data_IF_843375081641
#
_entry.id   IF_843375081641
#
_cell.length_a   1.000
_cell.length_b   1.000
_cell.length_c   1.000
_cell.angle_alpha   90.00
_cell.angle_beta   90.00
_cell.angle_gamma   90.00
#
_symmetry.space_group_name_H-M   'P 1'
#
loop_
_entity.id
_entity.type
_entity.pdbx_description
1 polymer ?
#
# COMPACT_ATOMS: atom_id res chain seq x y z
N UNK A 1 -11.54 -59.54 -19.55
CA UNK A 1 -10.88 -60.80 -19.81
C UNK A 1 -9.27 -59.70 -20.53
N UNK A 2 -8.32 -60.09 -19.44
CA UNK A 2 -7.23 -60.13 -19.66
C UNK A 2 -5.98 -58.71 -19.31
N UNK A 3 -5.86 -58.84 -17.94
CA UNK A 3 -4.51 -58.69 -17.02
C UNK A 3 -3.44 -58.48 -17.74
N UNK A 4 -2.78 -57.39 -17.46
CA UNK A 4 -1.22 -57.42 -17.95
C UNK A 4 -0.37 -56.60 -16.67
N UNK A 5 0.00 -57.15 -15.85
CA UNK A 5 0.77 -56.49 -15.18
C UNK A 5 2.24 -56.65 -15.66
N UNK A 6 2.93 -55.39 -15.86
CA UNK A 6 4.87 -56.18 -16.04
C UNK A 6 5.32 -54.88 -14.73
N UNK A 7 6.30 -55.41 -14.13
CA UNK A 7 6.97 -55.50 -12.96
C UNK A 7 7.91 -54.58 -12.67
N UNK A 8 8.53 -53.87 -11.45
CA UNK A 8 9.21 -53.17 -11.02
C UNK A 8 10.86 -53.61 -11.11
N UNK A 9 11.58 -53.13 -11.62
CA UNK A 9 12.93 -53.58 -11.25
C UNK A 9 14.06 -52.17 -10.35
N UNK A 10 14.13 -52.77 -8.89
CA UNK A 10 14.96 -51.97 -8.30
C UNK A 10 16.44 -52.61 -8.51
N UNK A 11 16.90 -50.82 -8.60
CA UNK A 11 18.54 -50.92 -8.68
C UNK A 11 19.10 -50.36 -7.54
N UNK A 12 19.47 -51.38 -6.64
CA UNK A 12 20.51 -50.63 -5.69
C UNK A 12 22.10 -50.19 -6.17
N UNK A 13 22.38 -49.01 -5.82
CA UNK A 13 23.50 -48.94 -6.50
C UNK A 13 24.61 -48.33 -4.68
N UNK A 14 25.18 -48.91 -4.35
CA UNK A 14 26.36 -48.66 -3.27
C UNK A 14 27.57 -47.72 -3.59
N UNK A 15 27.44 -46.61 -3.50
CA UNK A 15 29.14 -46.72 -3.39
C UNK A 15 29.88 -45.98 -2.65
N UNK A 16 30.71 -46.16 -2.61
CA UNK A 16 32.46 -46.55 -1.06
C UNK A 16 33.05 -45.14 -1.19
N UNK A 17 32.88 -45.24 0.39
CA UNK A 17 33.84 -43.63 0.75
C UNK A 17 35.35 -44.05 0.54
N UNK A 18 36.52 -43.16 0.56
CA UNK A 18 37.88 -43.11 0.09
C UNK A 18 38.02 -42.02 1.47
N UNK A 19 38.51 -42.66 2.28
CA UNK A 19 39.30 -42.03 3.17
C UNK A 19 40.63 -41.82 2.83
N UNK A 20 41.06 -40.57 2.65
CA UNK A 20 42.53 -40.30 2.66
C UNK A 20 43.07 -39.31 3.72
N UNK A 21 44.35 -39.61 4.44
CA UNK A 21 44.76 -39.01 5.59
C UNK A 21 45.87 -38.74 5.36
N UNK A 22 46.59 -37.73 4.75
CA UNK A 22 48.08 -37.44 4.75
C UNK A 22 47.99 -35.91 5.82
N UNK A 23 48.94 -36.81 7.04
CA UNK A 23 49.85 -36.02 7.93
C UNK A 23 51.04 -35.10 7.55
N UNK A 24 51.29 -33.95 8.43
CA UNK A 24 52.43 -33.80 8.37
C UNK A 24 52.99 -31.40 8.44
N UNK A 25 53.11 -31.18 9.13
CA UNK A 25 53.84 -29.95 8.98
C UNK A 25 53.33 -29.05 9.72
N UNK A 26 54.01 -28.80 10.82
CA UNK A 26 54.36 -27.44 12.08
C UNK A 26 55.23 -26.60 11.23
N UNK A 27 54.89 -25.53 11.13
CA UNK A 27 55.50 -23.87 11.46
C UNK A 27 54.70 -23.29 12.16
N UNK A 28 54.93 -22.74 13.29
CA UNK A 28 54.70 -21.51 13.95
C UNK A 28 54.90 -20.24 13.21
N UNK A 29 54.19 -19.53 12.78
CA UNK A 29 54.44 -18.02 12.23
C UNK A 29 53.30 -17.11 13.02
N UNK A 30 54.16 -16.37 13.93
CA UNK A 30 52.83 -15.25 14.74
C UNK A 30 52.66 -13.84 13.23
N UNK A 31 51.68 -14.00 12.99
CA UNK A 31 51.39 -12.85 12.00
C UNK A 31 50.21 -12.65 12.72
N UNK A 32 49.80 -11.09 12.80
CA UNK A 32 48.73 -10.03 13.48
C UNK A 32 47.92 -10.03 12.47
N UNK A 33 46.52 -9.85 13.28
CA UNK A 33 45.42 -9.25 12.57
C UNK A 33 45.01 -8.12 12.05
N UNK A 34 45.87 -7.75 10.86
CA UNK A 34 45.70 -6.88 10.29
C UNK A 34 45.30 -7.18 8.90
N UNK A 35 44.29 -6.50 8.86
CA UNK A 35 43.69 -6.60 7.25
C UNK A 35 42.07 -7.29 7.31
N UNK A 36 40.95 -5.96 7.42
CA UNK A 36 39.68 -5.76 7.01
C UNK A 36 39.77 -6.42 5.38
N UNK A 37 39.15 -7.91 5.41
CA UNK A 37 38.72 -8.37 4.37
C UNK A 37 37.16 -8.06 4.49
N UNK A 38 37.42 -6.69 3.57
CA UNK A 38 35.57 -6.51 3.16
C UNK A 38 35.22 -7.24 2.15
N UNK A 39 33.91 -8.57 2.78
CA UNK A 39 33.28 -9.08 2.18
C UNK A 39 32.24 -8.81 2.02
N UNK A 40 31.81 -8.68 0.75
CA UNK A 40 30.14 -7.92 0.62
C UNK A 40 29.16 -8.42 1.12
N UNK A 41 28.53 -7.44 2.21
CA UNK A 41 27.47 -7.61 2.93
C UNK A 41 26.28 -7.80 2.18
N UNK A 42 25.39 -9.08 2.27
CA UNK A 42 23.99 -8.84 1.72
C UNK A 42 22.62 -9.06 2.24
N UNK A 43 22.04 -7.77 2.31
CA UNK A 43 20.42 -7.52 2.96
C UNK A 43 19.83 -7.98 1.81
N UNK A 44 18.35 -8.88 2.78
CA UNK A 44 17.68 -9.85 1.92
C UNK A 44 16.55 -8.65 1.68
N UNK A 45 15.82 -8.36 1.18
CA UNK A 45 14.60 -7.45 1.48
C UNK A 45 13.43 -7.95 0.65
N UNK A 46 12.02 -8.33 0.77
CA UNK A 46 10.75 -7.89 0.43
C UNK A 46 9.90 -7.15 0.18
N UNK A 47 9.56 -6.02 -0.83
CA UNK A 47 9.06 -5.37 -0.95
C UNK A 47 7.31 -5.39 -1.79
N UNK A 48 6.25 -5.02 -1.70
CA UNK A 48 5.22 -4.79 -2.62
C UNK A 48 5.25 -3.58 -3.37
N UNK A 49 6.20 -2.43 -3.53
CA UNK A 49 6.40 -1.69 -4.15
C UNK A 49 6.97 -1.84 -5.60
N UNK A 50 6.75 -1.96 -6.40
CA UNK A 50 6.92 -1.97 -8.12
C UNK A 50 7.43 -0.74 -8.51
N UNK A 51 7.79 0.56 -8.58
CA UNK A 51 8.28 1.40 -8.92
C UNK A 51 9.45 1.55 -7.94
N UNK A 52 9.44 2.16 -6.62
CA UNK A 52 10.36 3.00 -6.08
C UNK A 52 11.55 2.50 -5.49
N UNK A 53 11.39 0.78 -5.24
CA UNK A 53 12.42 -0.03 -4.09
C UNK A 53 13.80 -0.38 -5.40
N UNK A 54 13.91 0.01 -6.27
CA UNK A 54 15.06 -0.29 -7.26
C UNK A 54 15.95 0.71 -6.94
N UNK A 55 15.57 2.21 -7.65
CA UNK A 55 16.04 3.68 -6.95
C UNK A 55 16.50 3.47 -5.46
N UNK A 56 16.04 3.22 -4.73
CA UNK A 56 16.02 3.12 -3.06
C UNK A 56 17.26 2.67 -2.71
N UNK A 57 16.98 1.17 -3.67
CA UNK A 57 18.23 0.41 -3.41
C UNK A 57 20.16 0.46 -3.91
N UNK A 58 19.51 1.30 -5.26
CA UNK A 58 20.53 1.70 -5.92
C UNK A 58 21.80 2.96 -4.89
N UNK A 59 20.49 3.79 -4.85
CA UNK A 59 21.11 4.68 -3.63
C UNK A 59 21.66 4.66 -2.75
N UNK A 60 21.12 3.83 -2.00
CA UNK A 60 21.40 2.79 -0.49
C UNK A 60 23.25 1.84 -0.68
N UNK A 61 23.22 1.24 -1.80
CA UNK A 61 24.32 0.88 -2.15
C UNK A 61 25.74 1.61 -2.43
N UNK A 62 25.21 2.81 -3.43
CA UNK A 62 25.91 3.83 -3.53
C UNK A 62 26.77 4.45 -2.28
N UNK A 63 25.72 4.56 -1.56
CA UNK A 63 25.95 5.39 -0.06
C UNK A 63 26.83 4.08 0.98
N UNK A 64 26.84 3.01 0.60
CA UNK A 64 27.21 1.53 1.54
C UNK A 64 28.06 0.87 0.35
N UNK A 65 29.47 1.21 0.28
CA UNK A 65 30.40 0.59 -0.63
C UNK A 65 30.38 -0.62 0.04
N UNK A 66 30.43 -1.94 -0.78
CA UNK A 66 30.35 -3.59 -0.43
C UNK A 66 29.15 -4.01 -0.07
N UNK A 67 28.21 -3.40 0.21
CA UNK A 67 26.60 -4.16 0.34
C UNK A 67 26.32 -4.19 -0.79
N UNK A 68 25.52 -5.11 -0.93
CA UNK A 68 24.59 -5.80 -1.77
C UNK A 68 23.08 -5.80 -0.99
N UNK A 69 21.97 -5.36 -2.04
CA UNK A 69 20.80 -6.03 -1.85
C UNK A 69 20.18 -6.76 -2.52
N UNK A 70 19.36 -8.26 -2.05
CA UNK A 70 18.91 -9.08 -2.83
C UNK A 70 17.38 -8.86 -2.46
N UNK A 71 16.39 -8.31 -3.39
CA UNK A 71 15.32 -7.97 -3.17
C UNK A 71 14.35 -8.55 -4.11
N UNK A 72 13.44 -9.07 -3.56
CA UNK A 72 11.70 -9.27 -4.19
C UNK A 72 10.48 -8.54 -4.43
N UNK A 73 9.92 -8.36 -5.34
CA UNK A 73 8.93 -7.43 -5.92
C UNK A 73 7.45 -8.54 -6.07
N UNK A 74 6.04 -8.33 -5.74
CA UNK A 74 5.10 -8.81 -5.76
C UNK A 74 4.07 -7.86 -4.90
N UNK A 75 2.60 -7.84 -5.98
CA UNK A 75 1.66 -7.35 -5.80
C UNK A 75 0.94 -7.46 -4.15
N UNK A 76 0.32 -6.36 -3.86
CA UNK A 76 -0.01 -6.65 -2.51
C UNK A 76 -1.08 -8.11 -2.51
N UNK A 77 -1.86 -8.37 -3.31
CA UNK A 77 -2.54 -9.15 -2.89
C UNK A 77 -1.81 -10.16 -3.04
N UNK A 78 -0.96 -10.69 -3.94
CA UNK A 78 0.01 -11.81 -2.82
C UNK A 78 1.35 -11.80 -2.11
N UNK A 79 1.45 -10.39 -1.94
CA UNK A 79 2.78 -9.87 -1.00
C UNK A 79 2.07 -10.39 0.03
N UNK A 80 0.60 -9.65 0.55
CA UNK A 80 0.43 -9.64 1.98
C UNK A 80 0.19 -11.39 2.72
N UNK A 81 0.11 -12.36 2.39
CA UNK A 81 -0.23 -13.54 2.79
C UNK A 81 1.03 -14.33 2.48
N UNK A 82 1.93 -14.16 1.39
CA UNK A 82 3.32 -14.13 1.39
C UNK A 82 4.17 -14.07 2.58
N UNK A 83 4.45 -12.87 2.99
CA UNK A 83 5.29 -12.00 3.99
C UNK A 83 4.81 -12.98 5.46
N UNK A 84 3.99 -13.14 5.82
CA UNK A 84 3.08 -13.58 7.11
C UNK A 84 3.12 -15.15 6.98
N UNK A 85 3.36 -15.88 6.04
CA UNK A 85 3.24 -17.13 5.91
C UNK A 85 5.05 -17.70 6.09
N UNK A 86 6.21 -16.56 5.75
CA UNK A 86 7.55 -16.71 5.40
C UNK A 86 7.80 -15.83 7.26
N UNK A 87 7.24 -15.43 7.92
CA UNK A 87 7.42 -14.70 8.94
C UNK A 87 6.97 -15.88 9.98
N UNK A 88 6.21 -16.37 9.67
CA UNK A 88 5.55 -17.88 10.81
C UNK A 88 6.78 -19.25 10.41
N UNK A 89 7.21 -19.26 9.14
CA UNK A 89 8.12 -20.26 9.06
C UNK A 89 9.93 -19.80 9.49
N UNK A 90 10.24 -19.06 9.37
CA UNK A 90 11.42 -18.46 10.13
C UNK A 90 12.14 -18.08 8.65
N UNK A 91 11.58 -17.86 7.48
CA UNK A 91 12.35 -17.83 6.13
C UNK A 91 12.30 -16.29 5.70
N UNK A 92 11.52 -15.68 6.09
CA UNK A 92 11.27 -14.01 6.35
C UNK A 92 12.41 -13.19 5.57
N UNK A 93 12.53 -12.54 4.47
CA UNK A 93 13.98 -11.52 4.53
C UNK A 93 14.14 -10.73 5.84
N UNK A 94 15.63 -10.17 5.72
CA UNK A 94 15.62 -9.29 6.62
C UNK A 94 15.47 -7.97 6.72
N UNK A 95 14.89 -7.48 5.59
CA UNK A 95 13.66 -5.92 5.86
C UNK A 95 12.27 -6.47 5.03
N UNK A 96 11.31 -5.47 5.51
CA UNK A 96 10.23 -6.62 4.20
C UNK A 96 9.09 -4.73 4.38
N UNK A 97 8.45 -5.16 3.54
CA UNK A 97 7.49 -3.76 3.55
C UNK A 97 6.09 -4.15 4.62
N UNK A 98 5.78 -3.30 5.44
CA UNK A 98 4.76 -3.54 6.40
C UNK A 98 3.75 -2.30 5.90
N UNK A 99 2.57 -2.51 6.43
CA UNK A 99 1.39 -1.62 6.15
C UNK A 99 1.44 -0.96 7.80
N UNK A 100 0.92 0.35 7.82
CA UNK A 100 0.31 0.56 8.81
C UNK A 100 -0.46 0.52 9.70
N UNK A 101 -0.74 0.45 10.65
CA UNK A 101 -2.06 0.29 11.62
C UNK A 101 -2.44 -1.24 11.72
N UNK A 102 -3.28 -1.69 11.57
CA UNK A 102 -3.76 -3.18 12.04
C UNK A 102 -4.57 -3.52 11.13
N UNK A 103 -5.27 -3.27 9.44
CA UNK A 103 -5.90 -3.11 8.69
C UNK A 103 -6.17 -4.26 8.15
N UNK A 104 -5.05 -4.82 7.54
CA UNK A 104 -4.75 -5.94 6.63
C UNK A 104 -3.75 -7.21 7.12
N UNK A 105 -3.53 -8.50 6.56
CA UNK A 105 -2.24 -9.61 7.24
C UNK A 105 -1.11 -8.82 7.49
N UNK A 106 -0.53 -8.18 6.62
CA UNK A 106 0.66 -7.47 6.68
C UNK A 106 1.54 -6.20 7.27
N UNK A 107 -0.16 -5.79 7.82
CA UNK A 107 0.04 -4.22 8.66
C UNK A 107 1.21 -4.69 10.52
N UNK A 108 1.39 -3.48 10.78
CA UNK A 108 2.33 -3.55 11.89
C UNK A 108 1.89 -4.27 13.01
N UNK A 109 0.13 -4.20 13.42
CA UNK A 109 0.03 -4.49 14.81
C UNK A 109 -0.17 -6.16 14.42
N UNK A 110 -0.32 -6.56 13.67
CA UNK A 110 -0.94 -7.89 12.48
C UNK A 110 0.86 -8.85 13.54
N UNK A 111 1.63 -7.98 12.63
CA UNK A 111 3.06 -8.37 12.91
C UNK A 111 3.75 -8.53 13.76
N UNK A 112 3.64 -7.42 14.59
CA UNK A 112 4.71 -6.91 16.14
C UNK A 112 3.59 -7.92 17.40
N UNK A 113 2.61 -8.06 17.44
CA UNK A 113 1.90 -8.65 18.50
C UNK A 113 2.25 -10.40 18.57
N UNK A 114 2.85 -10.86 17.49
CA UNK A 114 3.29 -12.68 17.24
C UNK A 114 5.44 -11.96 17.96
N UNK A 115 5.47 -11.02 17.65
CA UNK A 115 7.21 -10.91 17.98
C UNK A 115 8.12 -10.97 16.45
N UNK A 116 7.34 -10.93 15.54
CA UNK A 116 8.09 -10.69 13.96
C UNK A 116 8.96 -9.30 13.84
N UNK A 117 8.61 -8.63 14.49
CA UNK A 117 9.06 -7.53 14.06
C UNK A 117 10.06 -6.92 15.01
N UNK A 118 11.31 -6.38 15.16
CA UNK A 118 12.47 -5.77 15.54
C UNK A 118 12.04 -4.31 15.92
N UNK A 119 12.00 -4.08 17.42
CA UNK A 119 11.49 -2.95 17.86
C UNK A 119 12.72 -1.68 17.39
N UNK A 120 12.09 -0.50 16.85
CA UNK A 120 12.98 0.44 16.08
C UNK A 120 12.63 1.44 17.16
N UNK A 121 12.34 1.74 18.55
CA UNK A 121 11.63 2.76 19.39
C UNK A 121 12.91 3.85 19.49
N UNK A 122 14.25 3.36 19.36
CA UNK A 122 15.52 4.31 20.06
C UNK A 122 15.88 4.89 18.51
N UNK A 123 15.38 4.68 17.40
CA UNK A 123 16.00 4.98 16.12
C UNK A 123 15.55 6.55 15.95
N UNK A 124 16.69 7.20 15.48
CA UNK A 124 16.44 8.99 15.85
C UNK A 124 15.31 9.54 15.10
N UNK A 125 14.86 8.65 14.41
CA UNK A 125 13.42 9.58 13.02
C UNK A 125 11.75 9.18 13.86
N UNK A 126 12.06 8.42 15.06
CA UNK A 126 10.85 8.02 15.57
C UNK A 126 10.07 9.26 16.41
N UNK A 127 10.29 10.08 17.02
CA UNK A 127 10.54 10.98 17.79
C UNK A 127 10.06 12.60 16.97
N UNK A 128 10.27 12.48 15.68
CA UNK A 128 10.04 13.26 14.62
C UNK A 128 8.91 12.88 14.09
N UNK A 129 8.44 12.06 13.37
CA UNK A 129 7.24 11.66 13.04
C UNK A 129 6.02 12.10 13.43
N UNK A 130 5.08 13.11 12.69
CA UNK A 130 3.90 13.78 13.22
C UNK A 130 3.00 12.66 13.99
N UNK A 131 2.47 12.60 15.39
CA UNK A 131 1.71 12.06 16.08
C UNK A 131 0.63 10.79 15.44
N UNK A 132 0.46 11.62 14.46
CA UNK A 132 -1.04 10.49 13.54
C UNK A 132 0.23 9.53 12.55
N UNK A 133 1.22 9.85 12.11
CA UNK A 133 1.95 8.50 11.76
C UNK A 133 2.58 7.65 13.07
N UNK A 134 3.19 8.46 14.17
CA UNK A 134 3.74 7.62 14.91
C UNK A 134 3.00 6.56 15.17
N UNK A 135 1.42 7.24 15.68
CA UNK A 135 0.56 6.18 16.22
C UNK A 135 0.63 5.28 15.70
N UNK A 136 0.50 5.17 14.22
CA UNK A 136 0.38 3.84 13.33
C UNK A 136 1.11 2.88 13.17
N UNK A 137 2.85 3.19 13.49
CA UNK A 137 3.61 2.68 13.61
C UNK A 137 3.69 1.65 15.22
N UNK A 138 3.29 1.70 16.06
CA UNK A 138 3.20 1.41 17.34
C UNK A 138 2.59 0.60 17.91
N UNK A 139 2.93 -0.66 18.23
CA UNK A 139 2.18 -1.54 19.29
C UNK A 139 2.80 -1.79 20.53
N UNK A 140 1.78 -1.45 21.40
CA UNK A 140 2.53 -2.30 22.92
C UNK A 140 3.49 -1.15 23.04
N UNK A 141 3.27 0.25 22.87
CA UNK A 141 4.26 1.15 23.47
C UNK A 141 5.41 1.14 22.42
N UNK A 142 5.83 0.49 20.99
CA UNK A 142 6.68 0.29 20.84
C UNK A 142 6.65 0.51 19.29
N UNK A 143 7.65 1.24 18.63
CA UNK A 143 7.58 1.39 16.95
C UNK A 143 8.40 0.28 16.65
N UNK A 144 7.43 0.31 15.59
CA UNK A 144 8.09 -1.53 15.02
C UNK A 144 8.31 -0.72 13.07
N UNK A 145 8.15 0.05 12.79
CA UNK A 145 7.41 0.60 11.25
C UNK A 145 7.81 1.85 10.64
N UNK A 146 8.84 1.80 9.76
CA UNK A 146 9.49 3.19 9.51
C UNK A 146 8.78 3.20 7.97
N UNK A 147 7.56 4.31 8.77
CA UNK A 147 6.85 5.11 7.38
C UNK A 147 7.47 6.07 7.07
N UNK A 148 7.52 6.27 5.51
CA UNK A 148 8.12 7.31 4.76
C UNK A 148 7.46 8.25 4.03
N UNK A 149 6.36 7.85 3.31
CA UNK A 149 5.34 8.64 2.29
C UNK A 149 3.93 8.64 2.96
N UNK A 150 3.83 9.75 2.58
CA UNK A 150 2.25 9.99 3.09
C UNK A 150 1.21 9.91 1.61
N UNK A 151 0.20 9.54 1.69
CA UNK A 151 -0.58 9.26 0.48
C UNK A 151 -2.18 9.56 0.70
N UNK A 152 -2.36 10.46 -0.12
CA UNK A 152 -3.39 10.95 -0.56
C UNK A 152 -4.78 9.88 -1.10
N UNK A 153 -5.93 9.85 -1.32
CA UNK A 153 -7.04 9.12 -2.55
C UNK A 153 -8.09 9.99 -2.81
N UNK A 154 -7.56 10.09 -3.87
CA UNK A 154 -8.65 10.62 -4.87
C UNK A 154 -9.22 10.41 -6.31
N UNK A 155 -9.51 11.57 -7.14
CA UNK A 155 -9.38 11.43 -8.59
C UNK A 155 -8.03 11.94 -9.19
N UNK A 156 -7.42 11.15 -9.87
CA UNK A 156 -6.14 11.39 -10.73
C UNK A 156 -6.90 11.69 -12.09
N UNK A 157 -6.63 12.75 -11.90
CA UNK A 157 -7.07 13.57 -13.85
C UNK A 157 -6.22 13.66 -15.00
N UNK A 158 -6.23 13.14 -16.02
CA UNK A 158 -5.58 13.00 -17.36
C UNK A 158 -5.86 14.54 -18.06
N UNK A 159 -4.95 15.59 -18.13
CA UNK A 159 -5.40 16.82 -18.06
C UNK A 159 -5.89 16.68 -19.88
N UNK A 160 -4.46 16.16 -20.57
CA UNK A 160 -4.92 16.23 -22.34
C UNK A 160 -5.76 15.95 -21.97
N UNK A 161 -6.27 14.53 -21.53
CA UNK A 161 -8.56 13.93 -22.04
C UNK A 161 -9.23 14.75 -21.21
N UNK A 162 -8.85 15.66 -20.49
CA UNK A 162 -9.98 16.62 -20.15
C UNK A 162 -9.86 18.13 -20.90
N UNK A 163 -8.96 17.99 -21.42
CA UNK A 163 -8.54 19.53 -22.53
C UNK A 163 -9.33 19.37 -24.13
N UNK A 164 -9.01 17.87 -24.39
CA UNK A 164 -9.70 17.36 -25.34
C UNK A 164 -11.43 17.04 -25.20
N UNK A 165 -11.49 16.72 -23.93
CA UNK A 165 -13.30 16.31 -23.78
C UNK A 165 -14.10 17.88 -23.90
N UNK A 166 -13.19 18.73 -23.36
CA UNK A 166 -13.22 20.28 -22.96
C UNK A 166 -14.31 20.16 -21.82
N UNK A 167 -13.87 19.15 -20.68
CA UNK A 167 -14.60 19.47 -19.16
C UNK A 167 -13.24 19.80 -18.13
N UNK A 168 -13.90 20.13 -17.39
CA UNK A 168 -13.06 20.40 -16.25
C UNK A 168 -13.40 19.55 -15.12
N UNK A 169 -12.46 19.55 -13.76
CA UNK A 169 -12.49 18.81 -12.26
C UNK A 169 -13.77 18.99 -11.99
N UNK A 170 -14.86 18.26 -11.39
CA UNK A 170 -16.17 18.45 -10.69
C UNK A 170 -15.29 18.91 -9.02
N UNK A 171 -16.19 19.66 -8.27
CA UNK A 171 -15.89 20.46 -6.78
C UNK A 171 -17.04 20.19 -6.07
N UNK A 172 -18.07 19.57 -6.73
CA UNK A 172 -19.57 18.83 -5.85
C UNK A 172 -20.10 17.73 -6.50
N UNK A 173 -20.65 17.08 -5.76
CA UNK A 173 -21.10 15.72 -5.78
C UNK A 173 -22.36 16.15 -6.68
N UNK A 174 -22.86 17.26 -7.33
CA UNK A 174 -23.93 17.14 -8.08
C UNK A 174 -22.99 17.22 -9.61
N UNK A 175 -22.18 18.22 -9.48
CA UNK A 175 -20.97 18.13 -10.68
C UNK A 175 -20.53 16.94 -11.08
N UNK A 176 -20.10 16.21 -10.01
CA UNK A 176 -19.32 14.85 -10.39
C UNK A 176 -20.51 14.08 -11.32
N UNK A 177 -21.55 14.21 -10.97
CA UNK A 177 -22.51 13.43 -11.62
C UNK A 177 -23.21 13.93 -13.41
N UNK A 178 -22.92 15.18 -12.94
CA UNK A 178 -23.35 15.73 -14.14
C UNK A 178 -21.56 15.53 -15.67
N UNK A 179 -20.51 15.98 -14.39
CA UNK A 179 -19.30 15.08 -15.35
C UNK A 179 -19.28 13.92 -16.04
N UNK A 180 -19.47 13.09 -15.23
CA UNK A 180 -19.97 11.71 -15.77
C UNK A 180 -20.68 11.42 -16.56
N UNK A 181 -22.34 12.57 -16.86
CA UNK A 181 -22.78 11.89 -17.92
C UNK A 181 -22.33 12.67 -19.01
N UNK A 182 -21.88 13.84 -18.99
CA UNK A 182 -21.33 14.78 -20.20
C UNK A 182 -19.92 13.72 -20.48
N UNK A 183 -18.96 13.01 -19.66
CA UNK A 183 -17.96 12.45 -20.20
C UNK A 183 -18.57 11.23 -21.03
N UNK A 184 -19.21 10.11 -20.57
CA UNK A 184 -20.20 9.13 -21.35
C UNK A 184 -20.85 9.19 -22.16
N UNK A 185 -21.83 10.69 -22.82
CA UNK A 185 -21.94 11.10 -23.95
C UNK A 185 -21.09 11.59 -24.82
N UNK A 186 -19.70 11.86 -24.46
CA UNK A 186 -18.39 11.75 -25.45
C UNK A 186 -18.03 10.73 -25.73
N UNK A 187 -18.71 9.81 -25.06
CA UNK A 187 -18.36 8.35 -25.18
C UNK A 187 -16.54 7.70 -24.43
N UNK A 188 -16.28 8.68 -23.52
CA UNK A 188 -15.14 8.88 -22.87
C UNK A 188 -15.41 8.43 -21.26
N UNK A 189 -15.46 7.20 -20.47
CA UNK A 189 -15.75 7.30 -19.05
C UNK A 189 -15.02 8.36 -18.49
N UNK A 190 -15.65 8.85 -17.07
CA UNK A 190 -15.20 9.72 -16.62
C UNK A 190 -13.71 9.16 -15.41
N UNK A 191 -13.84 7.68 -15.08
CA UNK A 191 -12.75 7.02 -14.51
C UNK A 191 -12.82 5.13 -14.62
N UNK A 192 -11.34 5.03 -14.75
CA UNK A 192 -10.91 4.29 -14.60
C UNK A 192 -11.41 3.19 -13.32
N UNK A 193 -11.92 2.37 -13.88
CA UNK A 193 -11.76 1.57 -11.96
C UNK A 193 -11.75 -0.26 -12.49
N UNK A 194 -10.40 -0.64 -11.80
CA UNK A 194 -9.71 -1.65 -12.01
C UNK A 194 -10.10 -2.55 -10.75
N UNK A 195 -11.85 -3.34 -10.39
CA UNK A 195 -11.94 -3.67 -9.41
C UNK A 195 -11.68 -5.32 -9.94
N UNK A 196 -10.96 -5.52 -10.67
CA UNK A 196 -10.59 -7.50 -11.05
C UNK A 196 -9.39 -7.51 -9.45
N UNK A 197 -9.01 -6.41 -9.36
CA UNK A 197 -7.77 -6.66 -8.07
C UNK A 197 -8.82 -6.03 -6.96
N UNK A 198 -9.24 -6.79 -5.84
CA UNK A 198 -9.75 -6.51 -5.01
C UNK A 198 -9.66 -5.38 -4.23
N UNK A 199 -8.13 -4.84 -3.76
CA UNK A 199 -8.38 -3.47 -2.90
C UNK A 199 -8.46 -2.47 -3.39
N UNK A 200 -8.65 -2.69 -4.86
CA UNK A 200 -9.06 -1.34 -5.72
C UNK A 200 -10.43 -1.10 -5.39
N UNK A 201 -11.29 -1.81 -5.24
CA UNK A 201 -12.54 -1.53 -4.76
C UNK A 201 -12.76 -0.54 -3.85
N UNK A 202 -12.29 -0.52 -2.50
CA UNK A 202 -12.33 0.76 -1.24
C UNK A 202 -11.57 2.18 -1.56
N UNK A 203 -11.28 2.05 -2.74
CA UNK A 203 -10.75 3.43 -3.29
C UNK A 203 -11.80 4.77 -3.51
N UNK A 204 -12.97 4.19 -3.98
CA UNK A 204 -14.00 5.19 -4.59
C UNK A 204 -14.39 4.94 -3.04
N UNK A 205 -14.97 4.11 -2.45
CA UNK A 205 -15.24 3.96 -1.21
C UNK A 205 -15.04 4.89 -0.12
N UNK A 206 -13.43 4.75 0.46
CA UNK A 206 -12.97 5.56 1.50
C UNK A 206 -13.04 7.25 0.99
N UNK A 207 -12.59 7.78 -0.45
CA UNK A 207 -12.99 9.12 -0.56
C UNK A 207 -14.20 9.66 -0.65
N UNK A 208 -15.46 8.51 -0.84
CA UNK A 208 -17.07 9.03 -0.47
C UNK A 208 -17.28 8.97 1.16
N UNK A 209 -16.56 7.87 1.97
CA UNK A 209 -16.70 7.91 2.98
C UNK A 209 -15.78 9.15 4.25
N UNK A 210 -14.55 9.77 3.53
CA UNK A 210 -14.34 10.88 4.05
C UNK A 210 -15.10 11.99 4.37
N UNK A 211 -15.87 12.20 3.32
CA UNK A 211 -16.79 13.18 3.61
C UNK A 211 -18.28 12.69 4.13
N UNK A 212 -18.74 11.55 4.15
CA UNK A 212 -19.62 11.30 3.99
C UNK A 212 -19.60 11.45 5.58
N UNK A 213 -19.01 10.41 6.20
CA UNK A 213 -19.13 9.72 7.57
C UNK A 213 -18.45 10.75 8.52
N UNK A 214 -16.78 11.24 8.13
CA UNK A 214 -15.93 12.33 9.25
C UNK A 214 -15.92 13.23 9.10
N UNK A 215 -16.69 13.91 7.80
CA UNK A 215 -17.13 15.23 7.42
C UNK A 215 -17.88 15.78 8.53
N UNK A 216 -18.74 14.88 9.01
CA UNK A 216 -19.79 15.03 10.12
C UNK A 216 -19.69 15.01 11.70
N UNK A 217 -18.97 13.56 11.87
CA UNK A 217 -18.54 12.78 12.96
C UNK A 217 -16.66 12.63 12.79
N UNK A 218 -16.14 13.34 13.02
CA UNK A 218 -14.51 13.43 13.25
C UNK A 218 -14.37 12.00 14.21
N UNK A 219 -15.53 11.89 15.15
CA UNK A 219 -15.17 10.87 16.32
C UNK A 219 -15.22 9.42 15.93
N UNK A 220 -16.05 9.58 14.59
CA UNK A 220 -16.46 7.89 14.20
C UNK A 220 -16.02 6.70 14.64
N UNK A 221 -14.40 6.96 14.51
CA UNK A 221 -13.52 5.28 14.76
C UNK A 221 -13.57 5.23 16.49
N UNK A 222 -13.63 6.69 17.37
CA UNK A 222 -13.53 6.14 18.96
C UNK A 222 -14.88 5.96 19.07
N UNK A 223 -16.07 6.39 18.21
CA UNK A 223 -17.53 5.71 18.90
C UNK A 223 -17.98 4.17 18.01
N UNK A 224 -17.44 4.10 17.41
CA UNK A 224 -16.73 1.97 16.48
C UNK A 224 -16.63 1.95 17.89
N UNK A 225 -15.29 1.88 18.25
CA UNK A 225 -14.47 1.61 19.32
C UNK A 225 -14.86 1.15 20.85
N UNK A 226 -16.10 2.43 21.13
CA UNK A 226 -17.07 2.29 22.57
C UNK A 226 -18.26 1.72 22.09
N UNK A 227 -18.32 0.69 20.77
CA UNK A 227 -19.29 -0.11 20.85
C UNK A 227 -20.51 0.93 20.79
N UNK A 228 -20.59 2.58 20.06
CA UNK A 228 -21.61 3.20 20.34
C UNK A 228 -22.22 3.88 18.60
N UNK A 229 -21.20 3.10 17.65
CA UNK A 229 -21.45 3.30 16.35
C UNK A 229 -21.30 2.11 15.57
N UNK A 230 -21.78 1.91 14.96
CA UNK A 230 -21.87 0.76 13.60
C UNK A 230 -21.56 0.85 12.62
N UNK A 231 -21.31 -0.10 11.36
CA UNK A 231 -21.00 0.72 9.95
C UNK A 231 -22.72 0.44 9.08
N UNK A 232 -23.24 -0.29 9.43
CA UNK A 232 -25.05 -0.43 9.19
C UNK A 232 -25.78 0.45 9.70
N UNK A 233 -25.33 1.23 10.99
CA UNK A 233 -26.56 2.18 10.92
C UNK A 233 -25.53 3.90 11.29
N UNK A 234 -25.03 4.27 9.94
CA UNK A 234 -23.79 5.13 10.28
C UNK A 234 -24.00 5.53 8.71
N UNK A 235 -23.67 6.60 7.76
CA UNK A 235 -23.64 7.25 7.06
C UNK A 235 -22.86 6.45 5.78
N UNK A 236 -22.26 5.41 6.30
CA UNK A 236 -21.51 4.31 5.16
C UNK A 236 -22.51 3.88 4.19
N UNK A 237 -23.63 3.57 5.09
CA UNK A 237 -24.49 3.85 3.55
C UNK A 237 -24.90 4.45 2.70
N UNK A 238 -24.70 5.64 3.08
CA UNK A 238 -24.98 6.97 1.94
C UNK A 238 -23.68 6.83 1.38
N UNK A 239 -22.30 6.65 1.94
CA UNK A 239 -21.08 6.10 1.04
C UNK A 239 -21.47 5.47 -0.07
N UNK A 240 -21.77 4.06 0.11
CA UNK A 240 -21.94 3.09 -0.67
C UNK A 240 -23.16 3.41 -2.11
N UNK A 241 -24.35 3.90 -1.81
CA UNK A 241 -25.48 4.05 -2.07
C UNK A 241 -24.22 5.33 -3.31
N UNK A 242 -23.92 6.06 -3.13
CA UNK A 242 -23.16 7.14 -3.85
C UNK A 242 -22.37 6.24 -5.10
N UNK A 243 -21.73 5.60 -4.02
CA UNK A 243 -20.70 4.41 -5.18
C UNK A 243 -21.75 3.93 -6.37
N UNK A 244 -22.73 3.32 -5.84
CA UNK A 244 -23.29 2.75 -6.86
C UNK A 244 -24.27 3.56 -7.60
N UNK A 245 -24.58 5.00 -7.45
CA UNK A 245 -24.84 6.45 -7.95
C UNK A 245 -23.84 6.53 -9.21
N UNK A 246 -22.46 6.56 -8.62
CA UNK A 246 -21.55 6.88 -9.45
C UNK A 246 -21.26 5.86 -10.95
N UNK A 247 -21.80 4.05 -10.61
CA UNK A 247 -22.08 3.15 -11.37
C UNK A 247 -23.27 3.39 -12.14
N UNK A 248 -24.10 3.86 -12.17
CA UNK A 248 -25.55 3.62 -12.63
C UNK A 248 -25.74 4.86 -14.06
N UNK A 249 -24.60 5.95 -13.15
CA UNK A 249 -24.71 7.10 -13.75
C UNK A 249 -23.84 6.59 -15.18
N UNK A 250 -22.77 5.63 -15.03
CA UNK A 250 -21.63 5.37 -16.10
C UNK A 250 -20.74 6.78 -15.82
N UNK A 251 -19.94 6.53 -14.49
CA UNK A 251 -18.86 6.86 -14.03
C UNK A 251 -18.07 5.98 -15.03
N UNK A 252 -17.56 4.78 -14.59
CA UNK A 252 -16.48 3.73 -14.71
C UNK A 252 -16.64 3.35 -16.41
N UNK A 253 -15.81 2.72 -16.83
CA UNK A 253 -15.62 2.06 -18.30
C UNK A 253 -16.81 0.75 -17.84
N UNK A 254 -16.99 0.02 -19.29
CA UNK A 254 -17.73 -1.44 -18.51
C UNK A 254 -16.83 -2.48 -18.61
N UNK A 255 -17.58 -3.21 -17.45
CA UNK A 255 -16.80 -4.62 -17.19
C UNK A 255 -15.21 -3.93 -15.82
N UNK A 256 -16.23 -2.93 -15.05
CA UNK A 256 -14.82 -2.96 -13.89
C UNK A 256 -14.43 -4.18 -13.08
N UNK A 257 -15.48 -5.22 -13.26
CA UNK A 257 -14.97 -6.45 -12.42
C UNK A 257 -13.98 -7.31 -12.92
N UNK A 258 -13.92 -7.10 -14.63
CA UNK A 258 -12.73 -7.67 -15.03
C UNK A 258 -11.89 -7.39 -15.87
N UNK A 259 -11.36 -5.98 -15.20
CA UNK A 259 -10.39 -4.46 -15.48
C UNK A 259 -9.53 -4.77 -14.26
N UNK A 260 -8.26 -5.32 -14.54
CA UNK A 260 -7.26 -5.20 -13.76
C UNK A 260 -6.64 -3.84 -13.03
N UNK A 261 -5.97 -3.50 -12.06
CA UNK A 261 -5.53 -2.44 -11.82
C UNK A 261 -4.47 -1.90 -12.95
N UNK A 262 -3.67 -2.46 -13.56
CA UNK A 262 -2.76 -2.27 -14.53
C UNK A 262 -3.80 -1.98 -15.85
N UNK A 263 -4.79 -2.72 -16.18
CA UNK A 263 -5.42 -2.52 -16.73
C UNK A 263 -6.17 -1.01 -17.36
N UNK A 264 -6.98 -0.96 -16.00
CA UNK A 264 -7.37 0.73 -15.44
C UNK A 264 -5.95 1.58 -15.35
N UNK A 265 -4.90 1.79 -15.47
CA UNK A 265 -3.95 2.52 -15.50
C UNK A 265 -3.76 2.80 -16.99
N UNK A 266 -3.67 1.60 -17.96
CA UNK A 266 -3.88 2.19 -19.36
C UNK A 266 -4.82 2.80 -19.91
N UNK A 267 -5.79 2.37 -19.39
CA UNK A 267 -7.20 3.21 -19.61
C UNK A 267 -7.10 4.73 -19.55
N UNK A 268 -6.62 5.26 -18.34
CA UNK A 268 -6.12 6.50 -17.59
C UNK A 268 -5.05 7.36 -18.47
N UNK A 269 -4.02 6.64 -18.42
CA UNK A 269 -2.31 7.20 -19.41
C UNK A 269 -2.61 7.62 -20.75
N UNK A 270 -3.88 6.77 -21.44
CA UNK A 270 -3.79 6.63 -22.80
C UNK A 270 -5.20 7.69 -23.21
N UNK A 271 -6.29 8.31 -22.01
CA UNK A 271 -6.85 9.35 -22.03
C UNK A 271 -8.09 8.57 -23.01
N UNK A 272 -8.25 6.73 -22.78
CA UNK A 272 -9.78 6.34 -22.84
C UNK A 272 -10.48 6.47 -21.91
N UNK A 273 -9.70 7.07 -20.91
CA UNK A 273 -10.68 7.58 -19.53
C UNK A 273 -10.24 8.51 -19.11
N UNK A 274 -11.34 9.80 -18.71
CA UNK A 274 -10.45 11.12 -18.56
C UNK A 274 -9.83 11.04 -16.94
N UNK A 275 -10.05 9.95 -16.10
CA UNK A 275 -8.80 9.63 -15.01
C UNK A 275 -9.27 8.44 -14.66
N UNK A 276 -8.45 8.18 -12.91
CA UNK A 276 -9.29 7.41 -12.27
C UNK A 276 -9.03 7.55 -10.91
N UNK A 277 -9.76 7.12 -10.14
CA UNK A 277 -10.03 6.80 -8.73
C UNK A 277 -9.16 5.90 -8.02
N UNK A 278 -7.87 6.72 -7.20
CA UNK A 278 -6.68 6.06 -6.84
C UNK A 278 -5.96 6.59 -5.91
N UNK A 279 -4.93 6.24 -5.08
CA UNK A 279 -3.85 7.00 -4.21
C UNK A 279 -2.88 7.82 -5.36
N UNK A 280 -2.52 9.26 -4.92
CA UNK A 280 -1.55 9.62 -5.32
C UNK A 280 -0.38 8.47 -6.51
N UNK A 281 0.34 7.38 -5.13
CA UNK A 281 0.57 6.65 -6.33
C UNK A 281 1.08 6.51 -7.67
N UNK A 282 -0.40 6.24 -7.67
CA UNK A 282 -0.93 5.94 -9.37
C UNK A 282 -0.17 7.01 -10.50
N UNK A 283 0.42 8.28 -10.05
CA UNK A 283 0.54 9.21 -11.00
C UNK A 283 2.02 8.06 -11.67
N UNK A 284 2.85 7.87 -10.89
CA UNK A 284 4.10 7.53 -11.49
C UNK A 284 4.13 6.66 -12.54
N UNK A 285 3.38 5.60 -12.01
CA UNK A 285 2.67 4.47 -13.27
C UNK A 285 1.94 5.00 -14.20
N UNK A 286 1.10 5.84 -14.15
CA UNK A 286 0.57 6.93 -15.29
C UNK A 286 2.00 7.36 -16.46
N UNK A 287 2.69 7.92 -15.86
CA UNK A 287 4.02 8.80 -16.00
C UNK A 287 4.52 7.68 -16.85
N UNK A 288 4.93 6.33 -16.55
CA UNK A 288 5.54 5.53 -17.24
C UNK A 288 5.09 4.87 -18.32
N UNK A 289 3.78 5.15 -18.40
CA UNK A 289 2.42 4.03 -19.64
C UNK A 289 2.29 5.84 -20.35
N UNK A 290 2.33 7.15 -20.48
CA UNK A 290 2.46 7.90 -20.87
C UNK A 290 3.35 9.24 -20.22
N UNK A 291 4.93 9.12 -20.64
CA UNK A 291 5.88 10.37 -20.26
C UNK A 291 5.71 11.84 -20.44
N UNK A 292 4.97 11.77 -21.44
CA UNK A 292 4.36 13.18 -21.88
C UNK A 292 3.08 13.53 -21.06
N UNK A 293 2.34 13.03 -20.64
CA UNK A 293 0.96 13.06 -19.82
C UNK A 293 1.31 14.20 -18.43
N UNK A 294 -0.01 14.90 -18.14
CA UNK A 294 -0.15 15.33 -17.14
C UNK A 294 -1.13 14.88 -16.47
N UNK A 295 -1.07 14.38 -15.30
CA UNK A 295 -2.07 14.02 -14.37
C UNK A 295 -1.96 15.15 -12.79
N UNK A 296 -2.83 14.92 -12.46
CA UNK A 296 -2.89 15.88 -11.05
C UNK A 296 -4.22 15.32 -10.50
N UNK A 297 -3.96 15.29 -8.94
CA UNK A 297 -4.70 14.18 -7.66
C UNK A 297 -5.82 15.41 -7.19
N UNK A 298 -6.71 14.96 -7.24
CA UNK A 298 -8.18 15.83 -6.76
C UNK A 298 -9.08 15.17 -5.88
N UNK A 299 -9.72 15.95 -4.85
CA UNK A 299 -10.42 15.21 -4.16
C UNK A 299 -11.78 14.77 -4.46
N UNK A 300 -12.13 13.60 -4.63
CA UNK A 300 -13.33 13.41 -4.74
C UNK A 300 -14.46 13.89 -4.17
N UNK A 301 -15.71 14.83 -4.73
CA UNK A 301 -16.37 15.09 -4.16
C UNK A 301 -17.80 14.24 -3.90
N UNK A 302 -18.24 14.60 -2.32
CA UNK A 302 -19.49 14.06 -1.99
C UNK A 302 -20.33 14.67 -1.36
N UNK A 303 -19.85 15.82 -1.64
CA UNK A 303 -21.01 16.43 -1.02
C UNK A 303 -21.37 17.88 -1.87
N UNK A 304 -22.51 18.80 -1.88
CA UNK A 304 -22.80 19.72 -2.38
C UNK A 304 -21.77 20.86 -1.80
N UNK A 305 -21.55 21.06 -1.14
CA UNK A 305 -20.85 22.18 -0.46
C UNK A 305 -19.28 21.52 -0.42
N UNK A 306 -18.41 22.27 -1.46
CA UNK A 306 -16.99 22.00 -1.21
C UNK A 306 -16.54 22.45 -0.29
N UNK A 307 -16.61 23.25 0.89
CA UNK A 307 -16.23 23.44 1.86
C UNK A 307 -16.02 21.87 3.07
N UNK A 308 -16.73 21.29 3.04
CA UNK A 308 -17.15 20.16 3.43
C UNK A 308 -16.17 18.75 2.96
N UNK A 309 -16.01 18.90 1.93
CA UNK A 309 -14.87 18.14 1.15
C UNK A 309 -14.10 18.02 1.83
N UNK A 310 -13.54 16.28 2.43
CA UNK A 310 -12.61 15.82 2.90
C UNK A 310 -11.37 14.74 1.39
N UNK A 311 -10.30 14.57 1.93
CA UNK A 311 -9.56 13.65 1.24
C UNK A 311 -8.86 12.79 2.32
N UNK A 312 -9.54 11.50 2.04
CA UNK A 312 -8.44 10.43 2.71
C UNK A 312 -6.51 10.83 2.83
N UNK A 313 -6.40 11.00 3.57
CA UNK A 313 -4.82 11.03 3.63
C UNK A 313 -4.06 10.30 4.80
N UNK A 314 -3.23 9.78 4.35
CA UNK A 314 -2.36 8.58 5.19
C UNK A 314 -0.55 7.94 5.17
N UNK A 315 -0.03 8.01 6.09
CA UNK A 315 1.14 7.40 5.75
C UNK A 315 0.89 5.50 5.05
N UNK A 316 1.59 5.76 3.87
CA UNK A 316 1.41 4.17 2.98
C UNK A 316 2.39 3.39 3.96
N UNK A 317 2.19 2.13 3.38
CA UNK A 317 3.41 1.41 3.60
C UNK A 317 4.77 1.73 3.69
N UNK A 318 5.35 1.15 4.79
CA UNK A 318 6.63 1.37 4.92
C UNK A 318 7.50 0.45 5.08
N UNK A 319 8.82 0.20 5.72
CA UNK A 319 9.33 -0.77 6.17
C UNK A 319 9.81 -1.47 7.41
N UNK A 320 9.84 -2.40 7.98
CA UNK A 320 9.74 -3.11 9.13
C UNK A 320 11.44 -4.26 8.87
N UNK A 321 11.58 -4.15 9.99
CA UNK A 321 13.21 -5.26 10.36
C UNK A 321 12.66 -6.27 11.09
N UNK A 322 12.73 -7.78 10.42
CA UNK A 322 12.61 -9.03 11.02
C UNK A 322 13.23 -8.82 12.18
N UNK A 323 12.37 -9.62 13.26
CA UNK A 323 13.08 -9.33 14.42
C UNK A 323 14.24 -11.20 14.56
N UNK A 324 14.20 -11.50 13.77
CA UNK A 324 14.93 -12.91 13.06
C UNK A 324 15.92 -12.52 11.90
N UNK A 325 16.40 -11.17 11.74
CA UNK A 325 16.82 -10.85 10.50
C UNK A 325 18.29 -11.57 10.75
N UNK A 326 19.14 -11.90 9.06
CA UNK A 326 20.36 -12.54 9.72
C UNK A 326 21.17 -11.50 9.36
N UNK A 327 21.18 -10.12 9.22
CA UNK A 327 22.06 -9.19 8.82
C UNK A 327 21.24 -7.68 9.81
N UNK A 328 20.81 -8.22 11.15
CA UNK A 328 19.88 -7.00 11.87
C UNK A 328 20.70 -5.75 11.79
N UNK A 329 22.15 -5.73 11.83
CA UNK A 329 22.73 -3.88 11.93
C UNK A 329 22.82 -3.46 10.33
N UNK A 330 22.90 -4.13 9.28
CA UNK A 330 22.52 -3.31 7.94
C UNK A 330 21.58 -3.64 7.39
N UNK A 331 20.27 -4.54 8.22
CA UNK A 331 18.39 -3.87 7.98
C UNK A 331 18.13 -2.47 8.64
N UNK A 332 18.77 -2.42 10.13
CA UNK A 332 18.74 -1.25 10.76
C UNK A 332 19.09 0.25 9.71
N UNK A 333 20.52 -0.15 9.14
CA UNK A 333 21.12 1.10 8.43
C UNK A 333 20.40 1.28 7.19
N UNK A 334 20.20 0.44 6.40
CA UNK A 334 18.98 0.63 5.39
C UNK A 334 17.22 1.05 5.67
N UNK A 335 17.03 0.49 6.90
CA UNK A 335 15.59 1.23 7.43
C UNK A 335 16.09 2.94 7.35
N UNK A 336 17.15 3.50 7.97
CA UNK A 336 17.53 4.62 8.70
C UNK A 336 17.83 5.42 7.75
N UNK A 337 18.27 4.63 6.58
CA UNK A 337 18.54 5.16 5.27
C UNK A 337 17.45 5.83 4.50
N UNK A 338 16.62 4.90 4.67
CA UNK A 338 14.96 5.19 4.16
C UNK A 338 14.49 6.49 4.76
N UNK A 339 14.68 6.71 5.85
CA UNK A 339 14.36 7.43 6.89
C UNK A 339 14.78 8.95 7.02
N UNK A 340 16.12 8.80 6.25
CA UNK A 340 16.84 10.31 5.91
C UNK A 340 16.51 10.69 5.03
N UNK A 341 16.42 12.57 4.74
CA UNK A 341 16.59 12.90 3.49
C UNK A 341 16.92 12.63 2.33
N UNK A 342 17.60 12.28 2.11
CA UNK A 342 18.44 11.14 0.61
C UNK A 342 17.88 10.18 0.31
N UNK A 343 17.25 9.21 1.47
CA UNK A 343 16.39 7.93 1.04
C UNK A 343 15.07 8.38 1.02
N UNK A 344 14.41 8.92 1.63
CA UNK A 344 12.99 9.28 1.73
C UNK A 344 12.77 10.30 0.29
N UNK A 345 13.28 11.30 0.02
CA UNK A 345 13.72 11.99 -1.10
C UNK A 345 13.73 10.90 -2.22
N UNK A 346 14.67 9.96 -2.30
CA UNK A 346 14.59 9.13 -3.45
C UNK A 346 13.37 8.62 -3.78
N UNK A 347 12.49 7.78 -2.33
CA UNK A 347 11.42 7.39 -2.89
C UNK A 347 10.19 8.11 -2.98
N UNK A 348 10.16 8.99 -2.20
CA UNK A 348 8.77 10.58 -2.67
C UNK A 348 9.16 10.24 -3.69
N UNK A 349 9.65 10.53 -4.49
CA UNK A 349 9.86 11.36 -5.97
C UNK A 349 9.67 10.59 -6.49
N UNK A 350 9.96 9.59 -7.14
CA UNK A 350 9.68 8.10 -7.96
C UNK A 350 8.24 7.59 -7.63
N UNK A 351 7.64 7.38 -5.94
CA UNK A 351 6.43 6.76 -5.96
C UNK A 351 5.54 8.22 -6.44
N UNK A 352 5.37 9.07 -6.41
CA UNK A 352 4.39 10.68 -6.45
C UNK A 352 4.03 11.16 -4.91
N UNK A 353 4.68 10.79 -3.89
CA UNK A 353 3.95 10.54 -2.49
C UNK A 353 4.81 11.81 -1.83
N UNK A 354 4.08 12.38 -0.76
CA UNK A 354 4.47 13.62 0.17
C UNK A 354 5.44 12.68 1.63
N UNK A 355 6.45 13.47 1.52
CA UNK A 355 6.70 13.08 2.96
C UNK A 355 7.03 12.82 4.18
N UNK A 356 7.00 12.11 4.97
CA UNK A 356 6.65 12.10 6.46
C UNK A 356 7.07 13.01 7.36
N UNK A 357 8.35 13.28 6.88
CA UNK A 357 9.31 14.42 7.82
C UNK A 357 9.59 15.58 6.85
N UNK A 358 8.87 16.40 7.67
CA UNK A 358 9.07 18.20 7.41
C UNK A 358 10.35 18.42 6.97
N UNK A 359 11.41 18.07 6.85
CA UNK A 359 12.73 18.70 7.10
C UNK A 359 13.77 17.53 6.09
N UNK A 360 13.29 17.68 5.20
CA UNK A 360 13.90 16.77 3.68
C UNK A 360 14.07 17.51 2.93
N UNK A 361 13.54 19.01 2.36
CA UNK A 361 14.17 19.88 1.82
C UNK A 361 13.36 19.78 0.17
N UNK A 362 12.48 18.52 0.34
CA UNK A 362 11.92 18.19 -0.67
C UNK A 362 11.03 19.06 -0.94
N UNK A 363 11.34 19.90 -2.82
CA UNK A 363 9.49 21.14 -3.27
C UNK A 363 8.85 20.09 -3.47
N UNK A 364 7.63 20.85 -3.22
CA UNK A 364 6.21 20.56 -3.83
C UNK A 364 6.36 19.97 -4.89
N UNK A 365 5.89 18.59 -4.98
CA UNK A 365 5.31 18.32 -6.82
C UNK A 365 3.85 18.62 -6.94
N UNK A 366 3.65 19.73 -8.31
CA UNK A 366 2.50 20.48 -8.53
C UNK A 366 1.25 19.79 -8.59
N UNK A 367 2.04 18.33 -9.26
CA UNK A 367 0.39 17.22 -9.00
C UNK A 367 -0.12 16.77 -7.95
N UNK A 368 0.34 17.25 -6.46
CA UNK A 368 -0.07 16.63 -5.74
C UNK A 368 -0.57 18.00 -4.61
N UNK A 369 -1.08 19.39 -5.52
CA UNK A 369 -0.80 20.28 -5.02
C UNK A 369 -2.09 20.70 -4.01
N UNK A 370 -2.98 19.88 -4.64
CA UNK A 370 -4.41 19.64 -3.66
C UNK A 370 -4.62 18.87 -2.36
N UNK A 371 -3.58 17.60 -2.41
CA UNK A 371 -3.24 17.18 -1.59
C UNK A 371 -2.45 18.06 -0.27
N UNK A 372 -1.77 18.65 -0.51
CA UNK A 372 -0.56 19.61 0.27
C UNK A 372 -1.88 20.69 0.68
N UNK A 373 -2.80 21.11 -0.13
CA UNK A 373 -3.53 22.17 0.45
C UNK A 373 -4.92 21.09 1.31
N UNK A 374 -5.04 20.26 1.15
CA UNK A 374 -5.75 19.53 2.19
C UNK A 374 -5.18 18.76 3.83
N UNK A 375 -4.02 18.45 3.51
CA UNK A 375 -3.23 18.21 4.80
C UNK A 375 -2.83 19.94 5.71
N UNK A 376 -2.42 21.29 4.68
CA UNK A 376 -2.61 22.13 5.61
C UNK A 376 -3.31 22.80 6.14
N UNK A 377 -4.83 22.01 5.40
CA UNK A 377 -6.02 22.64 6.41
C UNK A 377 -6.85 21.99 7.08
N UNK A 378 -5.62 20.62 7.54
CA UNK A 378 -6.64 19.78 8.46
C UNK A 378 -7.84 19.02 7.66
N UNK A 379 -7.85 19.34 6.64
CA UNK A 379 -9.13 18.38 5.69
C UNK A 379 -8.96 17.33 5.62
N UNK A 380 -7.91 16.43 5.87
CA UNK A 380 -7.89 14.99 5.81
C UNK A 380 -8.48 13.79 7.05
N UNK A 381 -8.68 12.43 6.65
CA UNK A 381 -9.17 11.53 7.80
C UNK A 381 -7.72 10.51 7.03
N UNK A 382 -7.17 9.74 8.11
CA UNK A 382 -6.50 8.40 7.94
C UNK A 382 -7.08 7.18 6.98
N UNK A 383 -6.64 6.13 6.39
CA UNK A 383 -7.11 6.01 5.57
C UNK A 383 -7.85 4.36 6.80
N UNK A 384 -9.15 4.49 6.47
CA UNK A 384 -10.23 3.97 7.77
C UNK A 384 -9.60 2.08 8.35
N UNK A 385 -9.47 1.59 7.30
CA UNK A 385 -8.85 0.16 7.71
C UNK A 385 -7.53 0.23 8.39
N UNK A 386 -6.79 1.33 8.63
CA UNK A 386 -5.70 1.45 9.49
C UNK A 386 -6.15 1.22 11.01
N UNK A 387 -6.84 1.93 11.47
CA UNK A 387 -7.72 1.83 12.87
C UNK A 387 -8.65 0.51 13.40
N UNK A 388 -8.92 -0.12 12.19
CA UNK A 388 -9.94 -1.37 12.46
C UNK A 388 -9.33 -2.21 13.50
N UNK A 389 -10.29 -3.11 14.48
CA UNK A 389 -9.70 -3.97 15.32
C UNK A 389 -8.96 -4.89 14.82
N UNK A 390 -9.24 -5.60 13.52
CA UNK A 390 -8.40 -7.09 12.95
C UNK A 390 -9.14 -6.67 11.19
N UNK A 391 -7.82 -7.00 10.81
CA UNK A 391 -7.84 -7.17 9.08
C UNK A 391 -8.90 -7.97 8.24
N UNK A 392 -9.75 -8.55 9.05
CA UNK A 392 -11.29 -9.73 8.51
C UNK A 392 -12.18 -8.54 7.58
N UNK A 393 -12.30 -7.05 8.91
CA UNK A 393 -13.37 -6.39 8.25
C UNK A 393 -12.81 -5.55 6.90
N UNK A 394 -11.32 -4.98 6.78
CA UNK A 394 -10.90 -5.09 5.13
C UNK A 394 -11.29 -6.09 4.47
N UNK A 395 -11.05 -7.45 4.58
CA UNK A 395 -11.39 -8.36 3.58
C UNK A 395 -12.53 -8.47 3.23
N UNK A 396 -13.55 -8.32 4.39
CA UNK A 396 -14.92 -8.87 4.00
C UNK A 396 -15.61 -7.34 3.43
N UNK A 397 -14.96 -6.28 3.37
CA UNK A 397 -15.34 -5.13 2.57
C UNK A 397 -14.91 -4.94 1.30
N UNK A 398 -13.88 -5.60 0.68
CA UNK A 398 -13.35 -5.87 -0.27
C UNK A 398 -13.94 -6.99 -0.89
N UNK A 399 -14.22 -8.00 -0.73
CA UNK A 399 -15.11 -9.04 -1.25
C UNK A 399 -16.37 -8.74 -1.60
N UNK A 400 -17.08 -8.04 -0.32
CA UNK A 400 -18.41 -7.68 -0.07
C UNK A 400 -18.91 -6.40 -1.36
N UNK A 401 -17.57 -5.52 -1.61
CA UNK A 401 -17.52 -4.78 -2.48
C UNK A 401 -17.57 -4.93 -4.65
N UNK A 402 -16.74 -6.46 -4.58
CA UNK A 402 -17.08 -7.21 -5.46
C UNK A 402 -18.17 -7.82 -6.06
N UNK A 403 -18.52 -8.58 -4.78
CA UNK A 403 -20.44 -9.14 -4.76
C UNK A 403 -21.36 -7.91 -4.84
N UNK A 404 -21.31 -6.67 -4.50
CA UNK A 404 -22.28 -6.08 -4.55
C UNK A 404 -22.27 -5.67 -6.29
N UNK A 405 -21.04 -5.34 -6.89
CA UNK A 405 -21.00 -4.88 -8.36
C UNK A 405 -20.96 -6.12 -9.93
N UNK A 406 -21.39 -7.62 -8.94
CA UNK A 406 -22.13 -8.16 -9.60
C UNK A 406 -23.19 -8.93 -8.98
N UNK A 407 -23.93 -8.29 -8.07
CA UNK A 407 -25.03 -8.27 -7.87
C UNK A 407 -25.44 -9.61 -7.10
N UNK A 408 -24.24 -10.05 -6.54
CA UNK A 408 -24.54 -11.26 -5.45
C UNK A 408 -24.98 -10.78 -4.03
N UNK A 409 -24.42 -9.15 -3.84
CA UNK A 409 -24.77 -8.70 -2.23
C UNK A 409 -25.04 -7.57 -2.07
N UNK A 410 -25.82 -7.04 -1.08
CA UNK A 410 -26.24 -5.20 -0.91
C UNK A 410 -25.38 -4.51 0.29
N UNK A 411 -25.70 -3.22 -0.25
CA UNK A 411 -24.93 -2.45 0.57
C UNK A 411 -25.10 -2.61 2.54
N UNK A 412 -26.61 -3.09 2.57
CA UNK A 412 -26.51 -3.58 4.02
C UNK A 412 -26.25 -4.93 4.38
N UNK A 413 -26.36 -5.63 3.63
CA UNK A 413 -25.70 -6.93 3.95
C UNK A 413 -24.00 -6.85 4.13
N UNK A 414 -23.62 -5.76 3.35
CA UNK A 414 -22.26 -6.09 3.89
C UNK A 414 -21.71 -5.00 4.73
N UNK A 415 -22.70 -4.27 5.12
CA UNK A 415 -22.42 -3.04 6.03
C UNK A 415 -22.54 -4.00 7.71
N UNK A 416 -23.85 -5.30 7.79
CA UNK A 416 -23.86 -5.91 8.74
C UNK A 416 -22.99 -6.91 8.84
N UNK A 417 -21.82 -7.13 7.67
CA UNK A 417 -21.04 -8.38 7.93
C UNK A 417 -19.77 -7.23 8.55
N UNK A 418 -19.43 -6.62 8.02
CA UNK A 418 -18.54 -6.11 8.29
C UNK A 418 -18.43 -5.57 9.77
N UNK A 419 -19.82 -5.10 10.49
CA UNK A 419 -20.67 -4.79 11.74
C UNK A 419 -20.26 -6.27 12.67
N UNK A 420 -20.35 -7.20 12.18
CA UNK A 420 -19.72 -8.40 12.97
C UNK A 420 -18.07 -9.07 13.31
N UNK A 421 -17.70 -8.54 12.21
CA UNK A 421 -16.42 -8.56 11.75
C UNK A 421 -15.20 -8.14 13.00
N UNK A 422 -15.90 -6.31 12.73
CA UNK A 422 -15.46 -5.44 13.38
C UNK A 422 -15.75 -6.10 15.06
N UNK A 423 -16.68 -6.42 15.89
CA UNK A 423 -17.18 -6.50 17.21
C UNK A 423 -16.16 -8.25 17.49
N UNK A 424 -15.77 -9.20 16.20
CA UNK A 424 -14.95 -10.39 16.66
C UNK A 424 -13.49 -9.89 17.08
N UNK A 425 -12.85 -8.60 16.76
CA UNK A 425 -11.83 -8.02 16.93
C UNK A 425 -11.29 -7.83 18.23
N UNK A 426 -12.30 -7.08 19.06
CA UNK A 426 -12.47 -6.11 20.02
C UNK A 426 -12.12 -7.23 21.12
#
# INVERSE_FOLDING_TARGET
MKTRTLPVLIAAATSVAVLAACSGGTNAGSDSPGGGGGGSQTLTLASQDQGSIEDVVKAFEKANPGVKVKYTVSGADQYQPQIRTQLASGTAPDVMSVWPGNGNPAATYVLAKPGYLRDLSDQPWVNKLPASVKSLTEYDGKSYTALFGLNGIGAVYNQEALTKAGLTPPDTWTQLLDFCKAAKAKGTPAFALGNQDNWVTQLVLYSLVATTVYGDDPDFDKQMQAGQATFAKSPWTTALDKYLTMEKTGCFQKNPLGTSYEASQTLAATGKTLGIVQGNWVIALLKEKNPKGTFTLKALPATDDPAKTLIPAAAGAGYAVNAKAKNPELALKFVNFVMSPEGMNTFVKKQGSLPTLSDTGLAADPSLAELTKFIGSDRTVPFMDQLWPNPKVQATMLSGLQEIFSGQSTPGKLLDEMDAEYKSGN
#
